data_IF_138281991141
#
_entry.id   IF_138281991141
#
_cell.length_a   1.000
_cell.length_b   1.000
_cell.length_c   1.000
_cell.angle_alpha   90.00
_cell.angle_beta   90.00
_cell.angle_gamma   90.00
#
_symmetry.space_group_name_H-M   'P 1'
#
loop_
_entity.id
_entity.type
_entity.pdbx_description
1 polymer ?
#
# COMPACT_ATOMS: atom_id res chain seq x y z
N UNK A 1 -1.61 -14.36 -5.74
CA UNK A 1 -1.93 -12.85 -4.74
C UNK A 1 -1.37 -13.35 -4.07
N UNK A 2 -0.37 -11.60 -3.56
CA UNK A 2 1.24 -11.50 -2.76
C UNK A 2 0.60 -9.99 -1.83
N UNK A 3 0.92 -10.14 -0.58
CA UNK A 3 0.42 -9.13 0.39
C UNK A 3 1.71 -8.54 0.97
N UNK A 4 2.27 -8.21 0.65
CA UNK A 4 3.84 -7.31 1.30
C UNK A 4 3.63 -6.18 1.60
N UNK A 5 4.05 -6.36 3.29
CA UNK A 5 3.85 -5.25 4.62
C UNK A 5 5.45 -4.47 4.36
N UNK A 6 5.88 -3.68 4.26
CA UNK A 6 6.80 -2.52 4.21
C UNK A 6 6.66 -1.85 5.85
N UNK A 7 7.53 -1.55 6.69
CA UNK A 7 8.07 -1.01 7.80
C UNK A 7 9.32 -0.06 7.35
N UNK A 8 8.80 1.08 8.15
CA UNK A 8 10.40 2.07 7.85
C UNK A 8 11.73 1.18 8.73
N UNK A 9 12.67 1.29 8.13
CA UNK A 9 13.93 0.50 7.73
C UNK A 9 13.95 -0.84 8.21
N UNK A 10 13.16 -1.64 7.50
CA UNK A 10 12.72 -3.07 7.60
C UNK A 10 12.67 -3.63 6.28
N UNK A 11 13.19 -5.18 6.42
CA UNK A 11 13.04 -5.51 4.65
C UNK A 11 11.43 -6.04 4.59
N UNK A 12 10.58 -5.64 3.38
CA UNK A 12 9.60 -6.21 2.77
C UNK A 12 9.17 -7.44 3.74
N UNK A 13 7.78 -7.66 4.35
CA UNK A 13 7.25 -8.64 4.82
C UNK A 13 6.59 -9.28 3.99
N UNK A 14 6.13 -10.75 3.50
CA UNK A 14 5.00 -11.18 3.39
C UNK A 14 4.00 -11.42 4.31
N UNK A 15 2.99 -11.50 3.62
CA UNK A 15 1.87 -11.85 4.89
C UNK A 15 0.43 -12.34 4.56
N UNK A 16 -0.14 -12.94 4.89
CA UNK A 16 -1.40 -13.92 4.42
C UNK A 16 -2.47 -12.96 3.44
N UNK A 17 -2.55 -13.56 2.16
CA UNK A 17 -3.85 -12.98 1.34
C UNK A 17 -4.82 -13.09 1.90
N UNK A 18 -5.11 -13.41 2.71
CA UNK A 18 -6.26 -13.81 3.56
C UNK A 18 -7.26 -12.53 3.59
N UNK A 19 -8.30 -12.46 3.22
CA UNK A 19 -9.27 -10.90 3.35
C UNK A 19 -9.08 -9.92 2.42
N UNK A 20 -7.57 -9.95 2.21
CA UNK A 20 -7.36 -8.82 0.90
C UNK A 20 -8.21 -9.74 -0.46
N UNK A 21 -8.46 -8.79 -1.37
CA UNK A 21 -8.76 -8.72 -2.62
C UNK A 21 -7.79 -7.60 -3.54
N UNK A 22 -7.87 -7.73 -4.61
CA UNK A 22 -7.41 -6.36 -5.22
C UNK A 22 -9.11 -5.89 -6.57
N UNK A 23 -8.98 -4.49 -7.06
CA UNK A 23 -10.27 -4.23 -7.49
C UNK A 23 -10.24 -4.83 -8.79
N UNK A 24 -11.15 -5.14 -9.75
CA UNK A 24 -11.61 -5.73 -10.96
C UNK A 24 -11.48 -4.51 -11.59
N UNK A 25 -11.40 -4.58 -13.17
CA UNK A 25 -11.28 -3.33 -14.31
C UNK A 25 -12.16 -2.18 -13.97
N UNK A 26 -13.69 -2.74 -13.43
CA UNK A 26 -15.02 -1.67 -12.67
C UNK A 26 -15.18 -1.34 -11.42
N UNK A 27 -14.15 -1.82 -10.90
CA UNK A 27 -14.34 -1.47 -9.08
C UNK A 27 -13.58 -0.57 -8.41
N UNK A 28 -13.79 0.67 -7.42
CA UNK A 28 -13.24 0.72 -6.42
C UNK A 28 -12.25 -0.16 -5.77
N UNK A 29 -10.91 0.57 -5.12
CA UNK A 29 -10.71 -0.38 -3.88
C UNK A 29 -11.23 -0.45 -2.66
N UNK A 30 -11.85 -1.43 -2.21
CA UNK A 30 -12.36 -1.48 -0.61
C UNK A 30 -11.22 -1.58 0.21
N UNK A 31 -11.52 -1.24 1.38
CA UNK A 31 -10.45 -1.06 2.22
C UNK A 31 -10.87 -2.07 3.42
N UNK A 32 -9.86 -3.24 3.18
CA UNK A 32 -10.39 -4.77 4.24
C UNK A 32 -9.67 -4.02 5.42
N UNK A 33 -10.59 -4.79 7.11
CA UNK A 33 -10.25 -4.75 7.99
C UNK A 33 -8.44 -5.09 8.31
N UNK A 34 -8.19 -6.11 7.56
CA UNK A 34 -7.24 -6.69 7.73
C UNK A 34 -5.63 -5.75 7.48
N UNK A 35 -6.48 -4.41 6.48
CA UNK A 35 -5.30 -3.73 6.57
C UNK A 35 -4.76 -2.33 7.27
N UNK A 36 -5.99 -2.23 8.32
CA UNK A 36 -5.46 -1.86 9.20
C UNK A 36 -4.86 -2.43 10.35
N UNK A 37 -5.07 -3.55 10.21
CA UNK A 37 -4.42 -4.79 11.24
C UNK A 37 -3.20 -4.64 10.99
N UNK A 38 -2.30 -4.62 9.32
CA UNK A 38 -1.37 -4.66 9.03
C UNK A 38 -0.46 -3.31 9.64
N UNK A 39 -0.93 -2.24 8.72
CA UNK A 39 -0.99 -0.98 9.24
C UNK A 39 -0.55 -0.56 10.70
N UNK A 40 -1.27 -1.34 11.49
CA UNK A 40 -1.19 -0.97 13.08
C UNK A 40 -2.15 0.41 13.52
N UNK A 41 -3.11 0.37 12.50
CA UNK A 41 -3.92 1.65 12.90
C UNK A 41 -5.18 1.87 13.30
N UNK A 42 -6.31 2.22 12.96
CA UNK A 42 -7.47 2.43 13.18
C UNK A 42 -8.43 2.47 12.02
N UNK A 43 -9.08 1.22 11.46
CA UNK A 43 -9.73 1.46 9.34
C UNK A 43 -9.65 2.28 9.33
N UNK A 44 -10.48 3.27 10.17
CA UNK A 44 -10.62 4.81 9.23
C UNK A 44 -9.40 5.96 9.02
N UNK A 45 -8.40 5.34 9.61
CA UNK A 45 -7.10 5.80 9.01
C UNK A 45 -6.23 5.38 7.83
N UNK A 46 -6.96 4.44 7.24
CA UNK A 46 -6.32 3.38 6.40
C UNK A 46 -6.72 4.63 5.07
N UNK A 47 -5.92 4.76 4.37
CA UNK A 47 -6.08 5.49 2.61
C UNK A 47 -5.84 4.61 1.35
N UNK A 48 -6.30 4.72 0.56
CA UNK A 48 -5.78 3.95 -0.92
C UNK A 48 -4.98 4.78 -1.40
N UNK A 49 -3.91 4.92 -1.21
CA UNK A 49 -2.92 5.88 -2.10
C UNK A 49 -2.59 5.41 -3.31
N UNK A 50 -3.01 4.14 -3.96
CA UNK A 50 -2.68 3.69 -5.54
C UNK A 50 -3.82 2.47 -6.09
N UNK A 51 -4.60 1.88 -6.86
CA UNK A 51 -5.25 1.24 -6.79
C UNK A 51 -5.07 0.89 -8.37
N UNK A 52 -5.07 -0.51 -9.23
CA UNK A 52 -5.18 -0.95 -10.63
C UNK A 52 -6.00 -1.85 -10.33
N UNK A 53 -6.16 -2.89 -11.48
CA UNK A 53 -6.35 -4.12 -11.63
C UNK A 53 -6.30 -5.29 -10.94
N UNK A 54 -4.73 -5.02 -11.09
CA UNK A 54 -3.70 -5.78 -10.68
C UNK A 54 -3.10 -5.89 -8.92
N UNK A 55 -3.15 -4.53 -8.52
CA UNK A 55 -2.72 -4.25 -7.16
C UNK A 55 -3.78 -3.25 -6.73
N UNK A 56 -3.38 -3.24 -5.16
CA UNK A 56 -4.13 -1.66 -4.46
C UNK A 56 -2.73 -1.93 -3.20
N UNK A 57 -2.34 -0.34 -2.87
CA UNK A 57 -1.58 0.18 -2.74
C UNK A 57 -2.10 1.00 -1.33
N UNK A 58 -1.95 0.27 -0.05
CA UNK A 58 -2.43 0.65 1.18
C UNK A 58 -1.85 1.62 2.07
N UNK A 59 -1.95 2.70 2.57
CA UNK A 59 -1.56 3.59 3.54
C UNK A 59 -2.11 4.02 4.97
N UNK A 60 -0.85 4.71 5.74
CA UNK A 60 -1.83 5.43 7.03
C UNK A 60 -1.97 6.63 6.51
N UNK A 61 -3.21 7.13 6.52
CA UNK A 61 -3.47 9.34 5.99
C UNK A 61 -2.80 9.38 6.76
N UNK A 62 -1.94 10.88 6.06
CA UNK A 62 -0.99 11.97 7.03
C UNK A 62 -0.41 11.37 8.17
N UNK A 63 0.11 10.49 7.33
CA UNK A 63 1.03 9.87 8.43
C UNK A 63 2.40 10.43 8.48
N UNK A 64 3.07 11.24 9.57
CA UNK A 64 4.07 11.84 9.82
C UNK A 64 5.08 10.94 10.12
N UNK A 65 5.16 9.70 10.38
CA UNK A 65 6.34 8.75 11.23
C UNK A 65 7.46 8.77 9.93
N UNK A 66 8.14 8.03 10.36
CA UNK A 66 9.23 7.64 9.63
C UNK A 66 9.25 7.25 8.06
N UNK A 67 10.13 8.07 7.05
CA UNK A 67 9.93 7.62 6.18
C UNK A 67 10.50 6.16 5.77
N UNK A 68 9.78 6.01 4.62
CA UNK A 68 9.71 4.26 4.05
C UNK A 68 10.02 4.22 2.17
N UNK A 69 11.47 4.26 2.45
CA UNK A 69 12.10 4.31 0.70
C UNK A 69 11.88 2.94 0.18
N UNK A 70 11.86 2.09 0.97
CA UNK A 70 11.55 0.42 0.15
C UNK A 70 10.17 0.42 -0.42
N UNK A 71 8.78 0.66 0.47
CA UNK A 71 7.46 0.99 0.53
C UNK A 71 8.04 2.41 -1.09
N UNK A 72 8.49 3.54 -1.12
CA UNK A 72 8.12 4.40 -2.32
C UNK A 72 9.07 3.80 -3.73
N UNK A 73 10.32 3.64 -3.24
CA UNK A 73 10.40 2.22 -4.46
C UNK A 73 9.52 1.10 -4.99
N UNK A 74 9.21 0.39 -4.12
CA UNK A 74 7.86 -0.63 -4.50
C UNK A 74 6.98 0.08 -5.09
N UNK A 75 6.46 1.14 -4.83
CA UNK A 75 4.76 1.91 -5.15
C UNK A 75 5.59 2.51 -6.88
N UNK A 76 6.87 3.37 -6.67
CA UNK A 76 7.52 3.59 -7.93
C UNK A 76 7.21 2.51 -9.05
N UNK A 77 7.90 1.20 -8.67
CA UNK A 77 7.85 0.49 -9.52
C UNK A 77 6.73 0.05 -10.46
N UNK A 78 6.13 -0.01 -9.43
CA UNK A 78 4.61 -0.66 -9.67
C UNK A 78 4.00 1.06 -10.73
N UNK A 79 4.20 1.90 -10.79
CA UNK A 79 3.56 3.24 -11.02
C UNK A 79 4.32 3.73 -12.32
N UNK A 80 5.20 2.80 -12.98
CA UNK A 80 6.00 2.89 -14.08
C UNK A 80 4.97 2.35 -15.11
N UNK A 81 4.24 1.79 -14.47
CA UNK A 81 3.05 0.95 -15.75
C UNK A 81 1.61 2.11 -15.56
N UNK A 82 1.46 3.11 -14.62
CA UNK A 82 0.51 4.20 -14.39
C UNK A 82 0.86 5.46 -13.95
N UNK A 83 0.42 6.29 -14.80
CA UNK A 83 1.49 7.52 -14.74
C UNK A 83 1.23 8.68 -13.85
N UNK A 84 0.24 8.86 -12.87
CA UNK A 84 0.08 9.78 -11.86
C UNK A 84 -0.17 9.86 -9.90
N UNK A 85 0.89 8.93 -9.87
CA UNK A 85 0.63 8.97 -8.12
C UNK A 85 1.14 9.32 -7.07
N UNK A 86 2.74 9.40 -7.37
CA UNK A 86 3.75 9.76 -6.47
C UNK A 86 4.32 10.95 -7.25
N UNK A 87 4.14 12.37 -6.98
CA UNK A 87 5.47 13.28 -6.71
C UNK A 87 6.88 11.94 -6.56
N UNK A 88 7.87 12.08 -7.58
CA UNK A 88 9.11 11.11 -7.23
C UNK A 88 9.81 11.85 -5.94
N UNK A 89 9.95 12.72 -5.64
CA UNK A 89 10.64 13.52 -4.92
C UNK A 89 9.72 13.18 -3.67
N UNK A 90 8.90 12.77 -3.50
CA UNK A 90 8.37 12.50 -1.75
C UNK A 90 8.60 11.45 -1.53
N UNK A 91 8.99 11.42 -0.19
CA UNK A 91 8.87 9.79 0.59
C UNK A 91 7.52 9.07 1.24
N UNK A 92 7.21 8.19 0.68
CA UNK A 92 6.43 7.85 1.77
C UNK A 92 6.93 7.92 2.84
N UNK A 93 6.01 7.54 3.75
CA UNK A 93 6.35 7.82 5.65
C UNK A 93 5.29 6.76 6.17
N UNK A 94 5.47 6.09 7.34
CA UNK A 94 5.48 4.95 7.68
C UNK A 94 4.79 3.58 7.21
N UNK A 95 4.10 2.02 7.91
CA UNK A 95 3.50 1.69 6.97
C UNK A 95 2.92 1.61 5.72
N UNK A 96 3.39 0.28 4.95
CA UNK A 96 3.08 1.03 3.88
C UNK A 96 2.08 -1.11 3.77
N UNK A 97 1.25 -1.35 3.07
CA UNK A 97 0.75 -2.65 1.97
C UNK A 97 0.41 -2.43 0.72
N UNK A 98 1.21 -3.90 0.20
CA UNK A 98 1.02 -3.71 -0.96
C UNK A 98 0.29 -4.73 -1.52
N UNK A 99 -0.97 -4.77 -2.18
CA UNK A 99 -1.71 -6.17 -2.64
C UNK A 99 -1.27 -6.21 -4.23
N UNK A 100 -1.18 -7.44 -4.37
CA UNK A 100 -0.99 -7.48 -5.90
C UNK A 100 -1.51 -9.25 -6.15
N UNK A 101 -2.51 -8.97 -7.57
CA UNK A 101 -2.97 -10.12 -7.85
C UNK A 101 -1.85 -10.69 -8.44
#
# INVERSE_FOLDING_TARGET
MNVTLYLPNQQPIAKSAEGFTTPGTNRFAQVPTQAAELLSCAPELVDVLASAPNYVVYTVFDSEDLANPEATHAVIELAQNISDVINGDELLRGPVVIVKA
#
